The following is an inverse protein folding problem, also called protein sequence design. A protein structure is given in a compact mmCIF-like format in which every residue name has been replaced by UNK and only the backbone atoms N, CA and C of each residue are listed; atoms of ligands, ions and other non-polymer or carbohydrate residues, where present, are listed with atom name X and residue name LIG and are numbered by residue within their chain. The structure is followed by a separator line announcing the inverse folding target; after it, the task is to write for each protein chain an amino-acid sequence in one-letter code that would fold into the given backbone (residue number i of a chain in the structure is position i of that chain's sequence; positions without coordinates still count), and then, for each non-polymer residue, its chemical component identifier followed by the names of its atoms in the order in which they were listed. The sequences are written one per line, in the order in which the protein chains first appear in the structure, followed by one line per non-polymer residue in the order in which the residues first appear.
data_IF_521695724414
#
_entry.id   IF_521695724414
#
_cell.length_a   1.000
_cell.length_b   1.000
_cell.length_c   1.000
_cell.angle_alpha   90.00
_cell.angle_beta   90.00
_cell.angle_gamma   90.00
#
_symmetry.space_group_name_H-M   'P 1'
#
loop_
_entity.id
_entity.type
_entity.pdbx_description
1 polymer ?
#
# COMPACT_ATOMS: atom_id res chain seq x y z
N UNK A 1 -60.82 -24.94 86.25
CA UNK A 1 -60.08 -23.81 86.37
C UNK A 1 -58.61 -23.92 85.55
N UNK A 2 -58.64 -23.32 84.57
CA UNK A 2 -59.20 -22.20 83.62
C UNK A 2 -59.06 -22.69 82.18
N UNK A 3 -60.31 -22.53 81.04
CA UNK A 3 -59.92 -22.52 79.44
C UNK A 3 -59.19 -21.91 79.04
N UNK A 4 -58.00 -22.39 78.31
CA UNK A 4 -57.67 -21.14 77.50
C UNK A 4 -57.99 -21.47 75.88
N UNK A 5 -58.82 -20.33 75.47
CA UNK A 5 -59.58 -20.75 73.92
C UNK A 5 -58.02 -20.05 73.39
N UNK A 6 -57.61 -20.80 72.49
CA UNK A 6 -56.52 -20.50 71.72
C UNK A 6 -57.34 -19.98 70.34
N UNK A 7 -57.71 -18.83 70.04
CA UNK A 7 -58.19 -17.75 68.82
C UNK A 7 -57.23 -17.80 67.79
N UNK A 8 -57.09 -18.28 66.69
CA UNK A 8 -56.79 -18.75 65.41
C UNK A 8 -57.04 -17.60 64.83
N UNK A 9 -56.09 -16.35 64.60
CA UNK A 9 -55.56 -15.37 63.79
C UNK A 9 -56.29 -15.75 62.35
N UNK A 10 -57.72 -15.68 62.14
CA UNK A 10 -57.54 -15.75 60.38
C UNK A 10 -56.98 -14.49 59.43
N UNK A 11 -56.06 -15.03 59.11
CA UNK A 11 -55.27 -14.24 57.99
C UNK A 11 -56.15 -14.26 56.71
N UNK A 12 -56.95 -12.85 57.00
CA UNK A 12 -57.56 -12.32 55.91
C UNK A 12 -56.58 -12.62 54.22
N UNK A 13 -57.66 -13.30 53.00
CA UNK A 13 -56.91 -13.94 52.19
C UNK A 13 -56.69 -13.47 51.20
N UNK A 14 -57.17 -12.06 51.50
CA UNK A 14 -57.26 -10.99 49.81
C UNK A 14 -56.56 -10.15 49.77
N UNK A 15 -55.55 -10.04 50.46
CA UNK A 15 -54.22 -9.01 50.15
C UNK A 15 -53.04 -9.37 49.01
N UNK A 16 -53.08 -10.43 48.64
CA UNK A 16 -52.31 -11.42 47.60
C UNK A 16 -53.03 -10.95 45.97
N UNK A 17 -53.98 -9.35 45.81
CA UNK A 17 -54.21 -9.29 44.95
C UNK A 17 -53.09 -8.76 44.00
N UNK A 18 -52.60 -9.23 43.41
CA UNK A 18 -51.85 -9.10 42.08
C UNK A 18 -51.23 -7.76 42.00
N UNK A 19 -50.74 -7.23 42.22
CA UNK A 19 -49.73 -6.32 41.66
C UNK A 19 -49.20 -6.96 40.37
N UNK A 20 -49.89 -7.27 39.35
CA UNK A 20 -49.66 -7.77 38.00
C UNK A 20 -48.47 -6.20 37.49
N UNK A 21 -47.57 -6.43 37.95
CA UNK A 21 -46.71 -5.45 36.67
C UNK A 21 -47.30 -5.49 35.72
N UNK A 22 -47.91 -4.42 35.01
CA UNK A 22 -48.19 -4.31 33.88
C UNK A 22 -46.94 -4.11 32.77
N UNK A 23 -46.41 -5.66 32.55
CA UNK A 23 -45.34 -5.86 31.37
C UNK A 23 -46.12 -5.02 30.37
N UNK A 24 -45.64 -3.94 29.87
CA UNK A 24 -46.35 -3.05 28.39
C UNK A 24 -45.24 -4.47 27.31
N UNK A 25 -45.79 -5.38 27.00
CA UNK A 25 -45.68 -5.28 25.59
C UNK A 25 -45.52 -4.31 24.33
N UNK A 26 -44.06 -4.55 23.95
CA UNK A 26 -44.09 -3.84 22.36
C UNK A 26 -45.25 -3.81 21.47
N UNK A 27 -45.89 -2.60 21.16
CA UNK A 27 -47.09 -2.73 20.03
C UNK A 27 -46.33 -3.28 18.69
N UNK A 28 -47.26 -3.65 17.40
CA UNK A 28 -46.63 -4.57 16.28
C UNK A 28 -46.31 -3.01 15.70
N UNK A 29 -46.37 -1.79 15.67
CA UNK A 29 -46.46 -0.05 15.56
C UNK A 29 -44.88 0.17 15.82
N UNK A 30 -44.56 0.08 17.32
CA UNK A 30 -43.62 0.54 17.91
C UNK A 30 -42.27 -0.24 17.47
N UNK A 31 -42.76 -1.54 17.13
CA UNK A 31 -41.28 -2.56 16.53
C UNK A 31 -41.51 -2.17 14.93
N UNK A 32 -42.06 -1.84 14.48
CA UNK A 32 -42.31 -1.20 12.65
C UNK A 32 -41.88 0.12 12.53
N UNK A 33 -41.71 1.14 13.88
CA UNK A 33 -41.55 2.23 13.88
C UNK A 33 -39.66 2.04 13.76
N UNK A 34 -39.37 1.05 14.73
CA UNK A 34 -37.82 1.44 14.88
C UNK A 34 -37.14 0.72 13.99
N UNK A 35 -37.45 -0.62 12.80
CA UNK A 35 -36.84 -1.11 12.16
C UNK A 35 -36.81 -0.08 11.06
N UNK A 36 -38.50 0.36 10.66
CA UNK A 36 -37.73 1.53 9.98
C UNK A 36 -36.91 2.65 9.88
N UNK A 37 -37.08 3.21 11.34
CA UNK A 37 -35.71 3.71 11.84
C UNK A 37 -34.13 3.63 11.39
N UNK A 38 -34.38 2.17 11.76
CA UNK A 38 -32.98 1.76 12.08
C UNK A 38 -32.43 1.47 10.00
N UNK A 39 -33.37 0.83 10.13
CA UNK A 39 -33.43 0.59 8.20
C UNK A 39 -32.82 1.94 7.33
N UNK A 40 -33.17 3.41 7.74
CA UNK A 40 -32.80 4.66 7.04
C UNK A 40 -32.07 5.03 7.66
N UNK A 41 -31.16 4.97 8.68
CA UNK A 41 -30.29 5.29 9.12
C UNK A 41 -28.80 4.64 8.90
N UNK A 42 -29.13 2.74 8.66
CA UNK A 42 -28.36 2.15 8.36
C UNK A 42 -28.09 2.49 6.47
N UNK A 43 -29.11 2.71 6.11
CA UNK A 43 -29.20 3.29 5.14
C UNK A 43 -28.24 4.11 4.31
N UNK A 44 -28.18 5.52 5.21
CA UNK A 44 -27.09 6.36 5.15
C UNK A 44 -26.00 6.31 5.34
N UNK A 45 -25.73 4.98 6.20
CA UNK A 45 -24.18 4.83 7.13
C UNK A 45 -23.39 4.14 6.30
N UNK A 46 -24.07 3.59 5.61
CA UNK A 46 -23.61 2.30 4.58
C UNK A 46 -22.32 2.65 3.40
N UNK A 47 -22.91 3.71 2.99
CA UNK A 47 -21.68 4.31 1.63
C UNK A 47 -20.83 5.25 2.77
N UNK A 48 -21.04 6.11 3.45
CA UNK A 48 -20.33 6.47 4.20
C UNK A 48 -19.05 5.68 4.91
N UNK A 49 -19.62 4.83 5.34
CA UNK A 49 -18.41 4.14 6.30
C UNK A 49 -17.52 3.08 5.03
N UNK A 50 -17.67 3.20 3.96
CA UNK A 50 -16.71 2.82 2.80
C UNK A 50 -15.46 4.05 2.40
N UNK A 51 -16.46 5.05 2.35
CA UNK A 51 -15.31 6.09 2.01
C UNK A 51 -14.46 6.29 2.76
N UNK A 52 -14.88 6.58 4.21
CA UNK A 52 -14.41 6.48 5.40
C UNK A 52 -13.13 5.97 5.23
N UNK A 53 -13.48 4.42 5.59
CA UNK A 53 -12.39 3.52 4.77
C UNK A 53 -11.35 3.38 4.59
N UNK A 54 -11.71 3.75 3.45
CA UNK A 54 -10.82 4.14 2.03
C UNK A 54 -9.56 5.47 2.27
N UNK A 55 -10.14 6.33 3.24
CA UNK A 55 -9.69 7.38 3.21
C UNK A 55 -8.80 7.19 4.48
N UNK A 56 -9.11 6.51 5.41
CA UNK A 56 -8.52 5.67 6.64
C UNK A 56 -7.10 4.80 5.95
N UNK A 57 -7.24 3.68 4.96
CA UNK A 57 -6.21 3.08 4.92
C UNK A 57 -5.33 4.06 3.69
N UNK A 58 -5.51 5.27 2.91
CA UNK A 58 -5.19 5.92 2.76
C UNK A 58 -3.69 6.66 3.18
N UNK A 59 -4.68 7.50 4.41
CA UNK A 59 -3.98 7.71 6.08
C UNK A 59 -3.17 7.11 6.22
N UNK A 60 -2.88 6.04 6.43
CA UNK A 60 -2.10 4.86 6.62
C UNK A 60 -0.96 4.21 5.41
N UNK A 61 -1.11 4.78 4.69
CA UNK A 61 -0.25 4.66 3.58
C UNK A 61 0.32 5.90 3.41
N UNK A 62 -0.01 6.72 3.61
CA UNK A 62 0.97 8.37 3.69
C UNK A 62 1.73 7.91 5.35
N UNK A 63 1.45 7.61 6.50
CA UNK A 63 2.49 7.07 7.16
C UNK A 63 3.32 6.25 7.02
N UNK A 64 3.40 5.33 6.11
CA UNK A 64 4.37 4.20 5.81
C UNK A 64 4.97 5.05 4.76
N UNK A 65 4.57 5.71 4.15
CA UNK A 65 5.51 5.83 2.48
C UNK A 65 6.40 7.37 3.59
N UNK A 66 6.03 7.73 4.72
CA UNK A 66 6.80 8.98 5.44
C UNK A 66 8.13 7.71 5.85
N UNK A 67 7.57 6.96 6.54
CA UNK A 67 9.05 6.17 7.32
C UNK A 67 9.59 5.72 6.30
N UNK A 68 9.24 5.04 5.10
CA UNK A 68 10.23 4.30 3.87
C UNK A 68 10.88 5.69 3.27
N UNK A 69 10.65 6.71 3.05
CA UNK A 69 11.61 7.88 2.95
C UNK A 69 12.27 8.29 3.67
N UNK A 70 12.08 8.17 5.36
CA UNK A 70 12.81 9.06 6.12
C UNK A 70 13.80 7.65 6.46
N UNK A 71 14.03 6.56 6.17
CA UNK A 71 14.69 5.44 6.42
C UNK A 71 15.53 5.47 4.71
N UNK A 72 15.17 6.02 3.92
CA UNK A 72 15.76 6.13 2.62
C UNK A 72 16.62 7.68 2.72
N UNK A 73 16.25 8.32 3.51
CA UNK A 73 16.83 9.28 3.47
C UNK A 73 18.33 9.27 4.60
N UNK A 74 18.20 8.58 5.81
CA UNK A 74 18.74 7.67 7.02
C UNK A 74 20.07 6.75 6.06
N UNK A 75 19.48 5.80 5.21
CA UNK A 75 20.55 5.40 4.53
C UNK A 75 21.82 6.08 3.56
N UNK A 76 21.13 7.17 2.98
CA UNK A 76 21.87 7.83 2.08
C UNK A 76 22.89 9.20 2.95
N UNK A 77 22.57 9.12 4.05
CA UNK A 77 23.37 9.95 5.10
C UNK A 77 24.49 8.77 5.40
N UNK A 78 23.92 8.17 6.08
CA UNK A 78 24.95 6.72 6.42
C UNK A 78 26.07 6.41 5.00
N UNK A 79 25.97 6.21 3.64
CA UNK A 79 26.70 6.09 2.41
C UNK A 79 26.98 7.15 1.54
N UNK A 80 27.41 8.39 2.05
CA UNK A 80 27.90 9.38 1.52
C UNK A 80 27.05 9.89 0.56
N UNK A 81 25.59 10.27 0.49
CA UNK A 81 24.70 11.28 0.27
C UNK A 81 24.34 10.36 -0.81
N UNK A 82 25.01 8.60 -1.18
CA UNK A 82 24.28 7.44 -2.22
C UNK A 82 23.31 7.16 -1.80
N UNK A 83 21.75 7.10 -3.00
CA UNK A 83 20.68 6.53 -2.78
C UNK A 83 20.70 5.13 -2.50
N UNK A 84 19.93 4.49 -2.00
CA UNK A 84 20.43 2.75 -1.75
C UNK A 84 20.37 2.46 -3.18
N UNK A 85 20.65 1.28 -3.20
CA UNK A 85 20.71 -0.03 -4.94
C UNK A 85 19.06 -0.19 -5.07
N UNK A 86 19.08 -0.48 -6.27
CA UNK A 86 17.29 -1.68 -6.76
C UNK A 86 17.73 -2.80 -5.85
N UNK A 87 18.92 -3.53 -6.60
CA UNK A 87 19.25 -4.31 -6.00
C UNK A 87 20.52 -5.01 -6.17
N UNK A 88 21.19 -5.76 -5.36
CA UNK A 88 22.68 -6.10 -4.81
C UNK A 88 22.27 -8.09 -5.44
N UNK A 89 23.21 -7.98 -6.14
CA UNK A 89 23.44 -9.90 -6.31
C UNK A 89 24.75 -10.08 -6.01
N UNK A 90 24.65 -11.81 -5.26
CA UNK A 90 25.77 -12.03 -4.64
C UNK A 90 27.14 -12.64 -5.96
N UNK A 91 27.71 -11.96 -6.39
CA UNK A 91 28.85 -12.52 -7.01
C UNK A 91 29.79 -12.31 -6.89
N UNK A 92 30.04 -11.39 -5.33
CA UNK A 92 31.31 -11.28 -5.02
C UNK A 92 31.49 -11.81 -3.24
N UNK A 93 30.04 -12.29 -3.08
CA UNK A 93 30.28 -12.88 -1.75
C UNK A 93 29.84 -14.65 -1.86
N UNK A 94 30.08 -15.13 -2.64
CA UNK A 94 30.15 -16.53 -3.26
C UNK A 94 28.77 -17.30 -3.05
N UNK A 95 27.48 -16.53 -3.05
CA UNK A 95 26.09 -17.07 -2.68
C UNK A 95 25.08 -16.32 -3.78
N UNK A 96 24.15 -17.22 -4.87
CA UNK A 96 23.14 -17.12 -5.80
C UNK A 96 22.04 -16.52 -5.37
N UNK A 97 21.51 -15.58 -4.47
CA UNK A 97 21.23 -14.57 -3.78
C UNK A 97 21.02 -12.95 -4.31
N UNK A 98 19.47 -12.51 -4.18
CA UNK A 98 19.71 -10.76 -4.36
C UNK A 98 19.13 -10.42 -3.09
N UNK A 99 19.69 -9.25 -2.78
CA UNK A 99 19.25 -8.19 -1.32
C UNK A 99 18.56 -7.08 -2.49
N UNK A 100 17.41 -6.32 -1.97
CA UNK A 100 16.41 -5.36 -2.34
C UNK A 100 16.17 -4.56 -1.06
N UNK A 101 16.00 -3.33 -1.36
CA UNK A 101 15.72 -2.53 -0.36
C UNK A 101 14.53 -2.87 0.90
N UNK A 102 13.87 -3.80 0.43
CA UNK A 102 13.08 -4.31 1.45
C UNK A 102 13.74 -6.25 1.76
N UNK A 103 14.34 -6.52 1.96
CA UNK A 103 15.26 -7.56 1.71
C UNK A 103 15.18 -8.41 1.09
N UNK A 104 16.41 -9.38 1.74
CA UNK A 104 16.97 -10.34 0.86
C UNK A 104 16.27 -11.58 0.86
N UNK A 105 16.48 -12.49 -1.02
CA UNK A 105 15.91 -13.07 -1.42
C UNK A 105 16.87 -14.44 -1.84
N UNK A 106 17.18 -15.41 -1.16
CA UNK A 106 18.34 -16.73 -1.14
C UNK A 106 17.89 -16.48 -2.73
N UNK A 107 18.74 -17.84 -3.59
CA UNK A 107 18.72 -18.73 -4.61
C UNK A 107 18.03 -19.91 -3.84
N UNK A 108 17.20 -19.63 -4.98
CA UNK A 108 16.29 -21.80 -4.99
C UNK A 108 17.17 -22.90 -4.87
N UNK A 109 17.44 -22.80 -3.86
CA UNK A 109 18.67 -24.00 -3.06
C UNK A 109 18.06 -25.53 -3.48
N UNK A 110 16.92 -25.49 -2.92
CA UNK A 110 15.66 -26.80 -3.43
C UNK A 110 14.39 -26.74 -3.69
N UNK A 111 13.96 -25.76 -4.28
CA UNK A 111 12.43 -25.51 -4.98
C UNK A 111 11.77 -24.41 -4.23
N UNK A 112 12.46 -23.64 -3.18
CA UNK A 112 12.36 -23.26 -1.98
C UNK A 112 12.67 -21.72 -1.99
N UNK A 113 12.10 -20.47 -2.22
CA UNK A 113 12.51 -19.22 -1.89
C UNK A 113 12.89 -18.40 -0.95
N UNK A 114 13.85 -18.21 -0.18
CA UNK A 114 13.97 -17.63 1.18
C UNK A 114 13.90 -16.57 1.40
N UNK A 115 13.04 -15.86 2.13
CA UNK A 115 13.13 -14.45 2.43
C UNK A 115 13.58 -13.78 3.21
N UNK A 116 14.66 -13.01 3.43
CA UNK A 116 14.98 -12.58 4.89
C UNK A 116 14.68 -11.08 4.75
N UNK A 117 13.80 -10.39 5.65
CA UNK A 117 13.82 -9.36 5.44
C UNK A 117 14.48 -8.21 6.66
N UNK A 118 14.75 -8.70 7.41
CA UNK A 118 15.88 -8.34 8.09
C UNK A 118 17.22 -7.54 7.16
N UNK A 119 17.31 -8.22 6.40
CA UNK A 119 18.39 -8.19 5.14
C UNK A 119 18.48 -7.35 4.39
N UNK A 120 17.15 -6.51 3.91
CA UNK A 120 17.30 -5.55 3.18
C UNK A 120 18.17 -3.99 3.80
N UNK A 121 18.03 -3.46 2.44
CA UNK A 121 18.90 -2.03 2.50
C UNK A 121 18.55 -0.86 3.36
N UNK A 122 17.59 -0.84 3.74
CA UNK A 122 16.59 -0.15 4.94
C UNK A 122 16.54 -0.66 6.05
N UNK A 123 16.91 -1.94 6.40
CA UNK A 123 16.74 -2.80 7.81
C UNK A 123 17.16 -2.15 8.71
N UNK A 124 17.99 -1.92 9.00
CA UNK A 124 19.05 -1.16 9.90
C UNK A 124 18.09 0.50 10.38
N UNK A 125 17.27 1.04 9.71
CA UNK A 125 16.98 2.25 9.21
C UNK A 125 15.24 2.32 9.28
N UNK A 126 14.75 1.05 9.51
CA UNK A 126 13.12 0.63 9.88
C UNK A 126 13.00 -0.71 11.18
N UNK A 127 12.68 -0.48 11.83
CA UNK A 127 12.52 -0.99 12.61
C UNK A 127 11.50 -2.23 12.60
N UNK A 128 10.74 -2.64 11.32
CA UNK A 128 9.79 -3.24 10.90
C UNK A 128 9.72 -4.53 10.13
N UNK A 129 9.56 -5.53 10.19
CA UNK A 129 9.58 -6.33 9.30
C UNK A 129 8.49 -6.64 8.17
N UNK A 130 8.96 -7.08 7.09
CA UNK A 130 7.75 -7.02 6.23
C UNK A 130 6.78 -8.54 6.46
N UNK A 131 5.93 -8.13 6.71
CA UNK A 131 4.99 -8.42 7.68
C UNK A 131 3.47 -8.30 7.17
N UNK A 132 2.24 -9.00 7.93
CA UNK A 132 1.13 -8.28 7.63
C UNK A 132 0.82 -7.09 8.29
N UNK A 133 0.19 -6.01 8.06
CA UNK A 133 -0.05 -4.74 8.08
C UNK A 133 1.50 -4.02 8.47
N UNK A 134 2.43 -4.26 8.12
CA UNK A 134 3.33 -4.01 8.37
C UNK A 134 4.08 -2.18 7.28
N UNK A 135 4.45 -1.64 7.82
CA UNK A 135 5.37 -0.30 6.94
C UNK A 135 5.15 -0.65 5.89
N UNK A 136 5.99 -1.73 5.09
CA UNK A 136 6.18 -2.16 3.99
C UNK A 136 4.97 -2.23 2.91
N UNK A 137 3.62 -2.70 3.87
CA UNK A 137 2.00 -2.78 3.22
C UNK A 137 1.43 -1.60 3.42
N UNK A 138 0.79 -1.93 2.12
CA UNK A 138 -0.62 -0.26 1.61
C UNK A 138 -1.49 -1.37 2.11
N UNK A 139 -2.65 -0.84 3.04
CA UNK A 139 -3.55 -1.07 3.64
C UNK A 139 -4.90 -1.46 2.88
N UNK A 140 -4.64 -0.68 1.57
CA UNK A 140 -5.38 -1.08 0.37
C UNK A 140 -5.12 -2.13 -0.31
N UNK A 141 -3.60 -2.69 -0.61
CA UNK A 141 -3.58 -4.09 -0.75
C UNK A 141 -2.90 -5.02 0.39
N UNK A 142 -3.78 -5.56 1.13
CA UNK A 142 -3.78 -6.49 1.87
C UNK A 142 -3.20 -7.86 2.12
N UNK A 143 -2.12 -8.04 2.48
CA UNK A 143 -0.99 -9.36 2.40
C UNK A 143 -2.29 -10.37 1.68
N UNK A 144 -1.77 -11.42 1.05
CA UNK A 144 -2.36 -12.29 0.48
C UNK A 144 -3.91 -11.79 -0.84
N UNK A 145 -3.76 -10.69 -1.21
CA UNK A 145 -4.47 -10.12 -2.42
C UNK A 145 -3.71 -10.23 -3.61
N UNK A 146 -2.44 -10.13 -3.48
CA UNK A 146 -1.72 -10.53 -4.59
C UNK A 146 -0.75 -11.95 -4.87
N UNK A 147 0.23 -12.13 -5.92
CA UNK A 147 0.55 -12.78 -6.12
C UNK A 147 2.32 -12.44 -5.90
N UNK A 148 3.10 -12.55 -5.30
CA UNK A 148 4.45 -12.08 -5.30
C UNK A 148 5.22 -11.98 -6.87
N UNK A 149 6.09 -11.21 -7.50
CA UNK A 149 6.65 -11.08 -8.65
C UNK A 149 7.91 -11.70 -8.58
N UNK A 150 8.63 -11.67 -7.83
CA UNK A 150 10.06 -12.25 -8.14
C UNK A 150 10.50 -13.02 -6.56
N UNK A 151 9.76 -13.81 -6.24
CA UNK A 151 9.70 -14.73 -4.78
C UNK A 151 8.62 -15.41 -5.13
N UNK A 152 9.21 -16.60 -4.22
CA UNK A 152 7.65 -17.25 -3.58
C UNK A 152 6.76 -16.93 -2.72
N UNK A 153 7.50 -15.93 -1.63
CA UNK A 153 6.64 -15.16 -0.31
C UNK A 153 6.26 -13.79 -1.11
N UNK A 154 5.21 -12.27 -0.65
CA UNK A 154 4.98 -11.32 -0.94
C UNK A 154 6.29 -10.89 -0.73
N UNK A 155 6.44 -9.58 -1.20
CA UNK A 155 7.34 -8.48 -1.72
C UNK A 155 6.70 -7.22 -0.52
N UNK A 156 7.15 -5.70 -0.82
CA UNK A 156 6.33 -5.01 -0.60
C UNK A 156 5.54 -4.33 -1.61
N UNK A 157 4.16 -3.97 -1.75
CA UNK A 157 3.21 -3.07 -2.13
C UNK A 157 3.81 -1.75 -2.58
N UNK A 158 4.84 -1.27 -2.08
CA UNK A 158 5.53 0.18 -2.66
C UNK A 158 6.23 -0.42 -3.54
N UNK A 159 6.99 0.58 -4.23
CA UNK A 159 7.71 0.67 -5.31
C UNK A 159 8.78 1.59 -4.94
N UNK A 160 10.19 0.66 -4.90
CA UNK A 160 11.28 2.19 -5.37
C UNK A 160 11.83 2.44 -6.69
N UNK A 161 12.29 4.02 -6.59
CA UNK A 161 12.85 4.12 -7.81
C UNK A 161 14.19 4.15 -8.14
N UNK A 162 14.60 2.90 -8.30
CA UNK A 162 15.77 2.20 -8.56
C UNK A 162 16.35 2.67 -9.88
N UNK A 163 15.46 2.55 -10.60
CA UNK A 163 15.71 3.24 -12.21
C UNK A 163 16.13 4.70 -12.46
N UNK A 164 16.01 5.77 -11.51
CA UNK A 164 16.61 6.73 -11.73
C UNK A 164 17.81 7.24 -10.85
N UNK A 165 17.03 6.54 -9.77
CA UNK A 165 18.52 6.42 -8.41
C UNK A 165 19.57 6.37 -8.56
N UNK A 166 19.33 4.62 -8.96
CA UNK A 166 20.69 3.71 -9.12
C UNK A 166 21.41 3.41 -10.28
N UNK A 167 22.43 3.11 -10.62
CA UNK A 167 23.36 2.67 -11.90
C UNK A 167 22.63 1.58 -12.10
N UNK A 168 22.92 1.03 -13.62
CA UNK A 168 22.82 -0.31 -14.24
C UNK A 168 24.03 -1.36 -13.59
N UNK A 169 24.68 -1.14 -12.84
CA UNK A 169 25.01 -2.05 -11.79
C UNK A 169 24.70 -3.37 -11.39
N UNK A 170 23.11 -2.99 -11.17
CA UNK A 170 22.29 -4.25 -10.57
C UNK A 170 22.22 -4.99 -12.19
N UNK A 171 23.02 -6.56 -11.90
CA UNK A 171 22.83 -7.58 -13.02
C UNK A 171 21.24 -7.39 -13.75
N UNK A 172 21.31 -7.59 -15.10
CA UNK A 172 20.17 -7.47 -15.55
C UNK A 172 19.01 -6.40 -15.66
N UNK A 173 19.19 -5.11 -15.32
CA UNK A 173 18.72 -4.16 -15.68
C UNK A 173 19.31 -3.20 -16.47
N UNK A 174 20.98 -3.09 -16.60
CA UNK A 174 21.90 -2.18 -16.90
C UNK A 174 21.65 -2.07 -18.57
N UNK A 175 20.87 -2.89 -19.48
CA UNK A 175 20.69 -3.02 -20.68
C UNK A 175 19.50 -1.92 -21.07
N UNK A 176 18.35 -2.35 -19.80
CA UNK A 176 17.09 -1.65 -19.82
C UNK A 176 17.46 -0.42 -19.55
N UNK A 177 18.37 0.29 -18.81
CA UNK A 177 18.82 2.10 -18.21
C UNK A 177 19.83 2.58 -18.88
N UNK A 178 20.77 1.88 -19.92
CA UNK A 178 21.58 2.94 -20.30
C UNK A 178 22.78 2.98 -19.63
N UNK A 179 23.24 1.93 -18.77
CA UNK A 179 24.77 2.29 -18.22
C UNK A 179 24.95 4.10 -17.79
N UNK A 180 23.71 3.81 -16.87
CA UNK A 180 23.62 5.48 -16.47
C UNK A 180 24.54 5.20 -14.69
N UNK A 181 25.33 6.64 -14.04
CA UNK A 181 26.06 6.93 -12.57
C UNK A 181 25.17 6.89 -11.63
N UNK A 182 25.59 6.38 -10.54
CA UNK A 182 24.79 6.11 -9.32
C UNK A 182 24.87 7.71 -9.55
N UNK A 183 23.53 8.32 -8.20
CA UNK A 183 23.11 9.72 -7.46
C UNK A 183 22.91 9.27 -6.50
N UNK A 184 24.00 10.85 -6.19
CA UNK A 184 23.38 11.01 -4.76
C UNK A 184 22.17 11.90 -4.77
N UNK A 185 21.64 11.75 -3.16
CA UNK A 185 20.88 12.46 -2.61
C UNK A 185 20.62 14.24 -3.38
N UNK A 186 21.65 15.05 -2.76
CA UNK A 186 22.05 16.10 -3.56
C UNK A 186 22.02 16.41 -4.68
N UNK A 187 22.41 15.78 -6.27
CA UNK A 187 22.46 15.74 -7.39
C UNK A 187 21.02 15.71 -8.18
N UNK A 188 20.29 15.18 -7.07
CA UNK A 188 18.78 14.82 -7.37
C UNK A 188 18.25 16.48 -8.30
N UNK A 189 17.75 16.54 -9.72
CA UNK A 189 16.93 18.03 -9.98
C UNK A 189 15.84 17.58 -9.36
N UNK A 190 15.25 18.62 -8.98
CA UNK A 190 13.43 18.66 -8.79
C UNK A 190 13.52 17.90 -7.55
N UNK A 191 13.61 18.07 -6.70
CA UNK A 191 14.00 17.08 -5.37
C UNK A 191 12.17 16.59 -4.85
N UNK A 192 11.39 17.65 -5.48
CA UNK A 192 10.01 17.85 -5.16
C UNK A 192 9.08 17.48 -5.98
N UNK A 193 9.48 17.18 -6.84
CA UNK A 193 8.83 16.15 -8.32
C UNK A 193 9.38 14.76 -8.46
N UNK A 194 10.60 14.35 -7.74
CA UNK A 194 11.34 12.91 -8.49
C UNK A 194 10.42 12.03 -7.18
N UNK A 195 9.95 10.83 -7.76
CA UNK A 195 9.32 9.73 -6.83
C UNK A 195 10.57 9.24 -6.18
N UNK A 196 10.72 8.92 -5.35
CA UNK A 196 12.02 7.98 -4.37
C UNK A 196 10.77 6.64 -3.86
N UNK A 197 9.79 6.53 -3.78
CA UNK A 197 8.70 5.49 -3.55
C UNK A 197 7.24 5.82 -3.98
N UNK A 198 6.54 5.10 -3.83
CA UNK A 198 5.26 5.18 -4.39
C UNK A 198 4.18 4.05 -4.18
N UNK A 199 3.27 3.69 -4.25
CA UNK A 199 2.11 2.67 -4.69
C UNK A 199 2.60 2.24 -5.38
N UNK A 200 2.88 0.81 -5.74
CA UNK A 200 3.44 -0.04 -7.03
C UNK A 200 2.51 -1.44 -7.15
N UNK A 201 2.20 -2.17 -8.52
CA UNK A 201 1.59 -3.24 -8.96
C UNK A 201 1.81 -3.36 -9.93
N UNK A 202 2.03 -4.53 -10.25
CA UNK A 202 2.36 -4.98 -11.87
C UNK A 202 0.87 -6.04 -12.35
N UNK A 203 0.61 -5.55 -13.31
CA UNK A 203 -0.55 -6.63 -14.46
C UNK A 203 0.03 -7.36 -15.35
N UNK A 204 0.78 -8.56 -14.76
CA UNK A 204 1.67 -9.71 -15.41
C UNK A 204 -0.19 -11.06 -16.09
N UNK A 205 0.75 -11.68 -15.54
CA UNK A 205 -0.96 -13.00 -15.61
C UNK A 205 -1.18 -12.62 -13.98
N UNK A 206 -2.33 -12.15 -14.21
CA UNK A 206 -2.72 -11.49 -12.74
C UNK A 206 -2.12 -10.10 -11.66
N UNK A 207 -2.96 -9.84 -10.73
CA UNK A 207 -2.32 -8.57 -10.31
C UNK A 207 -1.03 -9.28 -9.23
N UNK A 208 0.26 -8.91 -9.32
CA UNK A 208 1.44 -8.91 -8.66
C UNK A 208 1.48 -7.88 -7.71
N UNK A 209 2.69 -7.57 -6.50
CA UNK A 209 3.47 -6.87 -6.38
C UNK A 209 4.70 -6.39 -7.22
N UNK A 210 4.97 -4.60 -6.60
CA UNK A 210 6.28 -4.66 -7.76
C UNK A 210 6.71 -4.05 -6.38
N UNK A 211 8.20 -4.13 -6.31
CA UNK A 211 9.07 -3.59 -5.48
C UNK A 211 10.17 -2.53 -5.88
N UNK A 212 9.27 -2.21 -7.55
CA UNK A 212 10.16 -1.27 -8.10
C UNK A 212 9.37 -0.29 -9.01
N UNK A 213 9.81 0.73 -9.22
CA UNK A 213 8.52 1.89 -9.85
C UNK A 213 9.24 1.72 -11.54
N UNK A 214 8.53 1.30 -12.01
CA UNK A 214 9.11 1.46 -13.80
C UNK A 214 9.03 2.47 -14.37
N UNK A 215 9.87 3.47 -15.09
CA UNK A 215 9.53 4.66 -15.78
C UNK A 215 8.46 4.34 -17.46
N UNK A 216 8.16 5.75 -17.68
CA UNK A 216 7.17 5.17 -19.10
C UNK A 216 8.13 5.07 -20.05
N UNK A 217 9.21 4.91 -20.54
CA UNK A 217 10.12 4.61 -21.35
C UNK A 217 11.22 3.53 -20.71
N UNK A 218 11.56 2.68 -21.61
CA UNK A 218 13.20 1.73 -21.30
C UNK A 218 13.49 1.52 -22.52
N UNK A 219 15.01 1.51 -22.41
CA UNK A 219 16.48 2.00 -22.92
C UNK A 219 16.34 0.05 -23.95
N UNK A 220 16.65 0.03 -25.19
CA UNK A 220 17.04 -1.17 -25.99
C UNK A 220 18.67 -1.30 -26.00
N UNK A 221 18.83 -0.67 -25.60
CA UNK A 221 20.61 -0.89 -25.97
C UNK A 221 21.37 -0.11 -27.53
N UNK A 222 20.41 -0.90 -28.19
CA UNK A 222 20.77 -0.85 -29.70
C UNK A 222 19.38 0.10 -30.37
N UNK A 223 18.40 -0.49 -29.74
CA UNK A 223 17.12 0.59 -30.68
C UNK A 223 16.50 2.18 -30.02
N UNK A 224 17.32 2.18 -28.99
CA UNK A 224 17.38 3.30 -28.34
C UNK A 224 15.73 3.42 -27.31
N UNK A 225 14.99 4.20 -26.64
CA UNK A 225 14.35 4.52 -25.93
C UNK A 225 12.67 3.66 -26.88
N UNK A 226 11.83 3.48 -26.02
CA UNK A 226 10.84 2.68 -26.21
C UNK A 226 9.42 3.16 -25.09
N UNK A 227 8.69 2.59 -25.42
CA UNK A 227 7.44 2.88 -24.19
C UNK A 227 7.77 1.74 -23.51
N UNK A 228 7.45 1.68 -22.10
CA UNK A 228 7.31 0.49 -20.83
C UNK A 228 5.71 0.52 -21.31
N UNK A 229 5.68 -1.21 -21.96
CA UNK A 229 3.95 -1.75 -21.75
C UNK A 229 3.60 -2.60 -20.60
N UNK A 230 4.61 -2.20 -19.53
CA UNK A 230 4.30 -2.97 -18.69
C UNK A 230 4.42 -2.23 -17.10
N UNK A 231 3.92 -0.77 -17.06
CA UNK A 231 4.07 -0.09 -15.63
C UNK A 231 3.89 -0.51 -14.56
N UNK A 232 4.38 0.38 -13.59
CA UNK A 232 3.80 -0.31 -11.89
C UNK A 232 3.36 1.02 -11.24
N UNK A 233 3.10 1.66 -11.71
CA UNK A 233 2.95 2.90 -10.32
C UNK A 233 1.39 2.40 -10.02
N UNK A 234 1.03 2.08 -8.96
CA UNK A 234 -0.74 1.80 -8.77
C UNK A 234 -1.92 3.02 -8.27
N UNK A 235 -2.44 3.92 -8.76
CA UNK A 235 -3.64 4.29 -8.70
C UNK A 235 -4.62 3.93 -7.91
N UNK A 236 -4.78 3.15 -6.31
CA UNK A 236 -5.62 1.92 -6.11
C UNK A 236 -6.41 3.24 -5.00
N UNK A 237 -5.93 4.05 -4.67
CA UNK A 237 -6.59 4.87 -3.36
C UNK A 237 -7.97 5.48 -3.82
N UNK A 238 -8.89 5.21 -3.56
CA UNK A 238 -10.30 6.45 -3.98
C UNK A 238 -11.18 5.93 -5.08
N UNK A 239 -10.03 5.18 -6.12
CA UNK A 239 -10.62 4.80 -7.33
C UNK A 239 -12.12 3.52 -6.77
N UNK A 240 -12.77 3.77 -7.83
CA UNK A 240 -13.76 3.24 -8.42
C UNK A 240 -13.94 2.03 -9.05
N UNK A 241 -13.62 1.19 -8.78
CA UNK A 241 -13.39 -0.08 -9.77
C UNK A 241 -14.72 -0.64 -11.02
N UNK A 242 -15.93 0.20 -10.56
CA UNK A 242 -16.81 0.46 -11.68
C UNK A 242 -17.05 1.82 -12.91
N UNK A 243 -15.73 2.82 -12.32
CA UNK A 243 -15.75 3.87 -13.02
C UNK A 243 -14.19 3.99 -13.76
N UNK A 244 -14.39 4.48 -14.96
CA UNK A 244 -12.64 4.76 -15.92
C UNK A 244 -12.20 5.70 -15.06
N UNK A 245 -12.12 5.86 -13.80
CA UNK A 245 -11.16 7.12 -13.22
C UNK A 245 -10.02 6.43 -11.91
N UNK A 246 -9.14 7.07 -12.50
CA UNK A 246 -7.68 6.17 -11.50
C UNK A 246 -8.22 6.54 -10.29
N UNK A 247 -7.61 5.79 -9.29
CA UNK A 247 -7.94 6.46 -7.93
C UNK A 247 -6.25 6.98 -7.91
N UNK A 248 -5.95 6.95 -6.48
CA UNK A 248 -4.68 8.19 -5.79
C UNK A 248 -3.71 7.09 -6.26
N UNK A 249 -2.11 7.33 -6.73
CA UNK A 249 -1.07 6.77 -5.47
C UNK A 249 -0.66 7.18 -4.68
N UNK A 250 0.10 7.06 -3.52
CA UNK A 250 0.88 7.55 -2.53
C UNK A 250 1.80 7.32 -2.62
N UNK A 251 2.60 8.95 -2.82
CA UNK A 251 4.17 8.79 -3.57
C UNK A 251 4.95 9.38 -2.06
N UNK A 252 5.96 9.33 -2.05
CA UNK A 252 7.11 9.65 -1.27
C UNK A 252 8.16 10.04 -2.12
N UNK A 253 8.91 11.61 -2.18
CA UNK A 253 9.35 12.51 -3.17
C UNK A 253 11.17 12.59 -2.28
N UNK A 254 11.67 13.25 -3.30
CA UNK A 254 13.38 12.85 -2.29
C UNK A 254 13.74 14.32 -1.66
N UNK A 255 13.03 15.27 -1.65
CA UNK A 255 12.59 16.74 -0.92
C UNK A 255 12.29 15.65 0.54
N UNK A 256 11.93 14.73 0.61
CA UNK A 256 11.35 13.87 1.88
C UNK A 256 9.31 13.68 1.88
N UNK A 257 9.09 14.80 1.00
CA UNK A 257 7.73 15.21 0.94
C UNK A 257 6.69 13.85 0.65
N UNK A 258 5.56 13.80 0.98
CA UNK A 258 4.57 12.53 1.09
C UNK A 258 3.38 12.85 0.59
N UNK A 259 2.81 12.94 -0.21
CA UNK A 259 1.70 13.02 -0.64
C UNK A 259 0.66 12.03 -1.72
N UNK A 260 -0.57 11.85 -1.91
CA UNK A 260 -1.19 11.40 -2.99
C UNK A 260 -1.35 12.32 -3.87
N UNK A 261 -1.11 11.63 -5.23
CA UNK A 261 -1.24 12.00 -6.61
C UNK A 261 -2.11 11.28 -7.56
N UNK A 262 -3.13 12.05 -7.72
CA UNK A 262 -4.73 11.94 -8.38
C UNK A 262 -3.68 11.33 -9.84
N UNK A 263 -4.34 9.81 -10.37
CA UNK A 263 -4.16 9.71 -11.52
C UNK A 263 -4.57 9.91 -12.33
N UNK A 264 -4.04 10.18 -13.78
CA UNK A 264 -4.22 10.52 -14.79
C UNK A 264 -4.75 9.37 -16.05
N UNK A 265 -5.84 9.63 -16.57
CA UNK A 265 -6.07 8.59 -17.78
C UNK A 265 -5.34 8.56 -18.30
N UNK A 266 -4.60 9.23 -18.85
CA UNK A 266 -3.25 9.07 -20.07
C UNK A 266 -2.14 8.41 -19.61
N UNK A 267 -1.51 8.49 -18.02
CA UNK A 267 -0.72 7.53 -17.46
C UNK A 267 -1.30 6.41 -17.41
N UNK A 268 -2.60 5.56 -17.57
CA UNK A 268 -2.84 4.45 -17.68
C UNK A 268 -2.87 3.63 -18.57
N UNK A 269 -1.95 2.37 -18.22
CA UNK A 269 -1.78 1.69 -19.43
C UNK A 269 -3.42 0.90 -20.33
N UNK A 270 -3.37 1.15 -21.61
CA UNK A 270 -4.30 0.57 -22.61
C UNK A 270 -4.10 -1.36 -22.18
N UNK A 271 -5.27 -1.85 -21.77
CA UNK A 271 -5.44 -2.78 -21.24
C UNK A 271 -5.51 -3.58 -19.87
N UNK A 272 -5.15 -2.35 -18.60
CA UNK A 272 -4.64 -3.29 -17.37
C UNK A 272 -6.04 -2.69 -16.57
N UNK A 273 -6.29 -3.09 -15.54
CA UNK A 273 -7.56 -2.82 -14.34
C UNK A 273 -7.92 -1.52 -14.53
N UNK A 274 -7.30 -0.60 -15.02
CA UNK A 274 -8.21 1.06 -14.63
C UNK A 274 -7.53 1.43 -13.48
N UNK A 275 -6.09 0.72 -13.08
CA UNK A 275 -5.47 1.48 -11.73
C UNK A 275 -4.17 1.60 -11.91
N UNK A 276 -3.43 0.94 -12.59
CA UNK A 276 -1.82 0.37 -12.88
C UNK A 276 -1.44 1.66 -14.20
N UNK A 277 -0.05 2.23 -14.35
CA UNK A 277 -0.05 3.29 -14.96
C UNK A 277 1.67 3.88 -14.68
N UNK A 278 2.32 5.10 -15.53
CA UNK A 278 3.64 5.35 -15.19
C UNK A 278 3.07 6.93 -15.73
N UNK A 279 3.87 7.88 -14.63
CA UNK A 279 3.67 9.15 -14.33
C UNK A 279 4.71 9.85 -15.69
N UNK A 280 4.80 10.27 -15.68
CA UNK A 280 5.59 11.28 -16.52
C UNK A 280 5.95 11.09 -18.48
N UNK A 281 5.13 11.03 -18.86
CA UNK A 281 4.88 9.79 -20.74
C UNK A 281 5.74 11.58 -21.36
N UNK A 282 6.17 10.55 -22.89
CA UNK A 282 6.71 11.54 -23.82
C UNK A 282 6.14 12.54 -24.52
N UNK A 283 4.85 12.57 -24.54
CA UNK A 283 3.96 13.84 -24.80
C UNK A 283 3.42 15.10 -23.81
N UNK A 284 4.12 15.03 -22.11
CA UNK A 284 4.26 15.81 -21.48
C UNK A 284 5.64 16.31 -20.59
N UNK A 285 6.07 17.43 -21.00
CA UNK A 285 7.29 18.27 -20.82
C UNK A 285 6.51 19.47 -19.79
N UNK A 286 5.39 19.01 -19.34
CA UNK A 286 4.69 19.66 -17.76
C UNK A 286 5.25 19.69 -16.37
N UNK A 287 5.99 19.39 -15.91
CA UNK A 287 6.39 20.31 -14.95
C UNK A 287 5.49 20.13 -13.11
N UNK A 288 4.94 19.08 -13.21
CA UNK A 288 4.68 18.23 -11.87
C UNK A 288 5.37 17.16 -11.36
N UNK A 289 5.40 15.88 -11.96
CA UNK A 289 5.27 14.84 -11.22
C UNK A 289 6.41 13.49 -12.15
N UNK A 290 7.43 13.48 -11.79
CA UNK A 290 8.16 12.39 -12.75
C UNK A 290 8.95 11.37 -12.07
N UNK A 291 8.92 10.10 -12.64
CA UNK A 291 10.29 8.78 -12.29
C UNK A 291 11.46 9.54 -12.52
N UNK A 292 11.61 9.91 -14.00
CA UNK A 292 12.84 10.51 -14.35
C UNK A 292 12.61 12.36 -14.72
N UNK A 293 13.43 12.50 -14.69
CA UNK A 293 13.22 14.17 -14.88
C UNK A 293 12.73 14.44 -16.03
N UNK A 294 13.95 13.89 -17.25
CA UNK A 294 13.91 13.88 -18.20
C UNK A 294 14.92 12.87 -18.76
N UNK A 295 13.81 12.36 -19.91
CA UNK A 295 13.95 10.67 -20.23
C UNK A 295 14.92 11.30 -21.84
N UNK A 296 14.69 12.41 -22.36
CA UNK A 296 15.79 12.61 -22.96
C UNK A 296 17.34 12.96 -23.33
N UNK A 297 17.31 13.50 -21.96
CA UNK A 297 18.74 13.76 -20.85
C UNK A 297 19.34 12.08 -20.15
N UNK A 298 18.41 11.12 -20.34
CA UNK A 298 18.76 9.94 -19.86
C UNK A 298 19.04 8.83 -20.91
#
# INVERSE_FOLDING_TARGET
MNGVSVQIAQCDRDDLRRQRSRRGGFSLIELLVTLATIALLVGLLLPTLGAARNTARQTVCLSNQRQLVTAWTMYANTYRDFAMPAASFGEDDGGSGATYWWGRVDADVDGTTRVEHRAGFIADFVEADLTQKSVFECPAQPWGSYRAQAAQQPTSTYGYNGYYLTPSRTPGWAGVIGARPWRKVVDIRMPTSVFVFADSMISLQGLRNCALLDPPLLYDGNAGWYNNWSPTTSFRHGGNASRVIAGAAVTARADGSVRAVQGEQAWLSAGNTGVIGSVGGATQAALGEHYVPDWREW
#
